data_IF_474400353611
#
_entry.id   IF_474400353611
#
_cell.length_a   1.000
_cell.length_b   1.000
_cell.length_c   1.000
_cell.angle_alpha   90.00
_cell.angle_beta   90.00
_cell.angle_gamma   90.00
#
_symmetry.space_group_name_H-M   'P 1'
#
loop_
_entity.id
_entity.type
_entity.pdbx_description
1 polymer ?
#
# COMPACT_ATOMS: atom_id res chain seq x y z
N UNK A 1 -5.77 20.18 2.44
CA UNK A 1 -4.76 19.40 3.17
C UNK A 1 -4.78 18.00 2.44
N UNK A 2 -3.37 17.37 2.35
CA UNK A 2 -3.60 16.27 2.63
C UNK A 2 -4.64 15.38 3.18
N UNK A 3 -4.89 13.74 2.91
CA UNK A 3 -5.97 13.15 3.16
C UNK A 3 -5.21 11.41 3.75
N UNK A 4 -4.25 11.07 3.19
CA UNK A 4 -2.99 9.82 2.97
C UNK A 4 -1.57 10.70 2.82
N UNK A 5 -1.13 9.56 3.79
CA UNK A 5 0.05 9.41 3.30
C UNK A 5 0.21 7.97 2.47
N UNK A 6 1.41 7.80 1.00
CA UNK A 6 1.77 6.86 0.69
C UNK A 6 2.95 6.68 1.05
N UNK A 7 3.52 5.48 1.28
CA UNK A 7 4.75 4.98 1.51
C UNK A 7 5.08 4.24 0.43
N UNK A 8 6.44 4.27 -0.51
CA UNK A 8 6.61 2.95 -1.18
C UNK A 8 7.84 2.10 -0.17
N UNK A 9 7.36 0.84 -0.24
CA UNK A 9 8.51 -0.07 0.60
C UNK A 9 9.31 -0.85 -0.70
N UNK A 10 9.24 -0.74 -1.80
CA UNK A 10 9.91 -1.73 -2.90
C UNK A 10 9.26 -3.08 -3.09
N UNK A 11 9.75 -3.73 -3.61
CA UNK A 11 8.50 -4.66 -4.52
C UNK A 11 7.13 -4.98 -4.97
N UNK A 12 7.02 -3.53 -5.27
CA UNK A 12 5.88 -3.26 -6.05
C UNK A 12 4.34 -3.47 -4.54
N UNK A 13 5.53 -3.10 -3.58
CA UNK A 13 4.57 -2.81 -2.04
C UNK A 13 4.21 -1.12 -1.60
N UNK A 14 3.02 -0.84 -1.20
CA UNK A 14 3.09 0.49 -0.63
C UNK A 14 2.68 0.41 0.97
N UNK A 15 2.68 1.46 1.31
CA UNK A 15 1.75 1.59 3.31
C UNK A 15 1.53 2.60 3.01
N UNK A 16 0.10 2.81 3.02
CA UNK A 16 -1.09 3.98 2.90
C UNK A 16 -1.64 3.59 4.42
N UNK A 17 -1.16 5.45 5.29
CA UNK A 17 -1.71 5.90 6.07
C UNK A 17 -2.87 6.76 6.16
N UNK A 18 -4.41 6.21 6.51
CA UNK A 18 -5.40 7.95 6.81
C UNK A 18 -4.67 8.69 7.67
N UNK A 19 -4.66 10.10 7.31
CA UNK A 19 -4.34 10.79 8.28
C UNK A 19 -5.02 10.91 9.33
N UNK A 20 -7.04 11.18 9.30
CA UNK A 20 -7.58 11.54 9.86
C UNK A 20 -7.89 10.26 10.94
N UNK A 21 -7.92 8.82 10.69
CA UNK A 21 -7.96 7.89 11.40
C UNK A 21 -6.45 7.31 12.33
N UNK A 22 -5.42 7.48 11.51
CA UNK A 22 -4.48 7.02 11.65
C UNK A 22 -4.43 5.39 11.14
N UNK A 23 -5.74 5.02 10.31
CA UNK A 23 -5.58 3.33 10.12
C UNK A 23 -4.76 3.38 9.02
N UNK A 24 -3.81 2.43 8.70
CA UNK A 24 -2.38 1.99 7.86
C UNK A 24 -3.34 0.23 7.06
N UNK A 25 -2.52 0.71 5.94
CA UNK A 25 -3.37 -0.41 4.67
C UNK A 25 -1.73 -0.37 3.81
N UNK A 26 -1.51 -2.02 4.23
CA UNK A 26 -0.31 -2.34 3.05
C UNK A 26 -1.26 -3.20 1.64
N UNK A 27 -0.45 -2.60 0.72
CA UNK A 27 -0.74 -3.21 -0.76
C UNK A 27 0.26 -3.98 -1.31
N UNK A 28 -0.18 -4.52 -1.97
CA UNK A 28 0.92 -5.69 -2.91
C UNK A 28 0.45 -5.40 -4.53
N UNK A 29 1.29 -5.53 -5.24
CA UNK A 29 1.09 -6.05 -6.95
C UNK A 29 0.85 -7.41 -6.78
N UNK A 30 -0.58 -8.21 -7.35
CA UNK A 30 -0.69 -9.41 -7.64
C UNK A 30 0.72 -9.64 -8.61
N UNK A 31 0.84 -11.98 -8.16
CA UNK A 31 2.09 -12.08 -8.31
C UNK A 31 2.20 -12.45 -10.10
N UNK A 32 0.81 -12.29 -11.00
CA UNK A 32 1.02 -11.89 -12.01
C UNK A 32 1.67 -10.76 -13.01
N UNK A 33 1.69 -9.83 -11.81
CA UNK A 33 2.61 -8.83 -12.27
C UNK A 33 3.70 -8.47 -11.38
N UNK A 34 4.48 -9.57 -11.20
CA UNK A 34 5.66 -9.32 -10.49
C UNK A 34 5.92 -8.68 -8.83
N UNK A 35 4.73 -8.93 -8.81
CA UNK A 35 3.94 -8.22 -7.03
C UNK A 35 4.52 -9.52 -6.26
N UNK A 36 4.01 -9.30 -5.10
CA UNK A 36 3.94 -10.16 -4.17
C UNK A 36 2.93 -11.23 -3.89
N UNK A 37 1.72 -10.18 -4.06
CA UNK A 37 0.05 -10.79 -3.40
C UNK A 37 -0.14 -11.23 -2.36
N UNK A 38 0.85 -10.83 -1.19
CA UNK A 38 1.20 -11.34 0.17
C UNK A 38 -0.17 -10.69 0.76
N UNK A 39 -0.58 -9.11 -0.03
CA UNK A 39 -1.84 -8.60 0.77
C UNK A 39 -2.69 -7.67 -0.65
N UNK A 40 -3.80 -6.95 0.01
CA UNK A 40 -4.63 -6.41 -1.20
C UNK A 40 -3.58 -5.63 -2.18
N UNK A 41 -4.37 -6.01 -3.56
CA UNK A 41 -4.21 -4.91 -4.80
C UNK A 41 -4.85 -4.04 -5.01
N UNK A 42 -4.33 -3.06 -4.74
CA UNK A 42 -5.20 -1.48 -5.78
C UNK A 42 -5.55 -2.03 -6.24
#
# INVERSE_FOLDING_TARGET
MATSEVIYLGNLRTKTKHLQSGTEIITDAPTDNHGKGEYFSP
#
